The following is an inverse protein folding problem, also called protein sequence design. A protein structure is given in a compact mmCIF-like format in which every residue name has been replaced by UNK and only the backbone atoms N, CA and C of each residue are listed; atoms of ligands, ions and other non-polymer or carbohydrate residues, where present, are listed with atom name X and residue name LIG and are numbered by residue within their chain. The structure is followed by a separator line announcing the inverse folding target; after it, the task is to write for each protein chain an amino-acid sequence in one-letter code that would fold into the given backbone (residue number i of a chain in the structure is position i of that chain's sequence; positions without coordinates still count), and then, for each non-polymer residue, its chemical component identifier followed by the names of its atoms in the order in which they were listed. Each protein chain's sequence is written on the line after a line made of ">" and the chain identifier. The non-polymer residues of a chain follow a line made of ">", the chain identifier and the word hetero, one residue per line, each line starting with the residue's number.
data_IF_813650726184
#
_entry.id   IF_813650726184
#
_cell.length_a   1.000
_cell.length_b   1.000
_cell.length_c   1.000
_cell.angle_alpha   90.00
_cell.angle_beta   90.00
_cell.angle_gamma   90.00
#
_symmetry.space_group_name_H-M   'P 1'
#
loop_
_entity.id
_entity.type
_entity.pdbx_description
1 polymer ?
#
# COMPACT_ATOMS: atom_id res chain seq x y z
N UNK A 1 28.00 2.71 11.47
CA UNK A 1 26.64 3.37 11.54
C UNK A 1 26.72 4.35 10.74
N UNK A 2 25.81 4.61 9.62
CA UNK A 2 26.06 6.23 9.00
C UNK A 2 25.46 6.74 10.15
N UNK A 3 26.31 8.10 10.50
CA UNK A 3 25.57 8.93 11.37
C UNK A 3 23.98 9.79 10.59
N UNK A 4 22.86 9.63 11.20
CA UNK A 4 21.68 10.24 10.06
C UNK A 4 21.95 11.73 10.56
N UNK A 5 22.05 12.15 9.87
CA UNK A 5 22.05 13.76 9.71
C UNK A 5 20.58 14.36 10.73
N UNK A 6 20.66 15.18 11.63
CA UNK A 6 19.64 15.62 11.88
C UNK A 6 18.15 15.48 11.38
N UNK A 7 17.33 14.12 11.72
CA UNK A 7 15.70 14.38 11.07
C UNK A 7 15.35 15.57 11.10
N UNK A 8 15.04 16.52 9.72
CA UNK A 8 14.63 17.71 9.82
C UNK A 8 12.57 17.43 10.60
N UNK A 9 12.22 18.33 11.34
CA UNK A 9 10.98 18.42 11.57
C UNK A 9 10.12 18.49 10.49
N UNK A 10 9.32 17.70 9.98
CA UNK A 10 8.09 16.64 9.88
C UNK A 10 7.24 18.08 9.50
N UNK A 11 7.11 18.55 8.19
CA UNK A 11 5.90 20.00 8.46
C UNK A 11 4.73 19.82 7.47
N UNK A 12 3.58 20.16 8.36
CA UNK A 12 2.40 20.17 7.81
C UNK A 12 1.49 18.25 7.56
N UNK A 13 1.76 17.57 8.83
CA UNK A 13 1.25 16.48 9.24
C UNK A 13 0.01 16.32 8.87
N UNK A 14 -1.00 17.31 8.99
CA UNK A 14 -2.45 17.23 9.47
C UNK A 14 -2.65 16.61 7.58
N UNK A 15 -2.27 18.11 6.59
CA UNK A 15 -1.99 18.09 5.33
C UNK A 15 -2.14 16.82 4.47
N UNK A 16 -0.67 15.95 4.83
CA UNK A 16 -0.50 15.14 4.52
C UNK A 16 -1.17 13.59 4.79
N UNK A 17 -1.79 13.71 5.91
CA UNK A 17 -2.77 12.58 6.10
C UNK A 17 -4.07 12.81 5.41
N UNK A 18 -4.69 13.80 5.24
CA UNK A 18 -5.56 14.54 4.43
C UNK A 18 -5.46 13.53 2.71
N UNK A 19 -4.35 13.99 2.47
CA UNK A 19 -3.49 13.54 0.87
C UNK A 19 -3.80 12.02 0.95
N UNK A 20 -3.96 11.34 1.88
CA UNK A 20 -3.30 9.94 1.87
C UNK A 20 -4.71 9.41 2.12
N UNK A 21 -6.02 10.21 2.69
CA UNK A 21 -7.45 9.96 2.73
C UNK A 21 -7.79 9.67 1.43
N UNK A 22 -7.81 11.10 0.62
CA UNK A 22 -7.92 11.34 -0.91
C UNK A 22 -7.48 10.48 -2.01
N UNK A 23 -6.36 9.65 -1.46
CA UNK A 23 -5.48 8.83 -2.20
C UNK A 23 -6.24 7.90 -2.21
N UNK A 24 -6.53 7.34 -0.62
CA UNK A 24 -7.56 6.05 -0.63
C UNK A 24 -9.11 5.94 -0.98
N UNK A 25 -9.26 6.86 -0.76
CA UNK A 25 -10.77 6.83 -1.87
C UNK A 25 -10.82 7.43 -3.07
N UNK A 26 -9.47 7.81 -4.22
CA UNK A 26 -9.50 7.55 -5.13
C UNK A 26 -9.74 5.62 -6.13
N UNK A 27 -9.75 5.33 -4.82
CA UNK A 27 -9.58 3.40 -5.49
C UNK A 27 -11.32 3.22 -5.44
N UNK A 28 -12.23 4.12 -5.24
CA UNK A 28 -13.87 3.67 -5.18
C UNK A 28 -14.49 3.93 -6.58
N UNK A 29 -14.97 3.26 -6.71
CA UNK A 29 -15.51 3.01 -8.18
C UNK A 29 -14.42 3.42 -8.85
N UNK A 30 -12.84 3.22 -8.78
CA UNK A 30 -12.06 2.96 -9.79
C UNK A 30 -10.64 1.70 -9.77
N UNK A 31 -10.88 0.74 -10.58
CA UNK A 31 -10.07 -0.40 -10.78
C UNK A 31 -9.31 -0.24 -11.98
N UNK A 32 -8.18 -0.42 -11.68
CA UNK A 32 -6.94 -0.24 -12.89
C UNK A 32 -7.35 -0.91 -14.18
N UNK A 33 -6.87 -0.44 -15.28
CA UNK A 33 -7.87 -0.63 -16.62
C UNK A 33 -6.67 -1.91 -17.04
N UNK A 34 -7.50 -3.08 -17.64
CA UNK A 34 -6.50 -3.86 -18.36
C UNK A 34 -5.58 -3.67 -18.95
N UNK A 35 -5.43 -2.61 -20.05
CA UNK A 35 -4.12 -2.50 -20.30
C UNK A 35 -2.90 -1.90 -19.47
N UNK A 36 -3.60 -1.33 -18.69
CA UNK A 36 -2.41 -1.18 -17.28
C UNK A 36 -2.05 -2.51 -16.84
N UNK A 37 -2.88 -2.84 -16.25
CA UNK A 37 -2.17 -4.14 -15.46
C UNK A 37 -1.46 -5.18 -16.12
N UNK A 38 -1.81 -4.99 -17.53
CA UNK A 38 -1.03 -6.24 -18.81
C UNK A 38 0.10 -5.36 -19.15
N UNK A 39 0.77 -4.17 -18.31
CA UNK A 39 2.20 -3.77 -18.60
C UNK A 39 3.32 -4.42 -17.67
N UNK A 40 2.32 -5.48 -16.78
CA UNK A 40 3.10 -6.07 -15.59
C UNK A 40 1.92 -7.51 -15.93
N UNK A 41 2.89 -8.51 -16.08
CA UNK A 41 1.95 -9.88 -15.98
C UNK A 41 1.18 -10.69 -14.71
N UNK A 42 2.78 -10.24 -13.87
CA UNK A 42 2.66 -11.19 -12.91
C UNK A 42 1.54 -10.18 -11.51
N UNK A 43 2.28 -8.81 -11.45
CA UNK A 43 1.15 -8.22 -10.49
C UNK A 43 1.63 -6.73 -10.90
N UNK A 44 0.60 -5.99 -10.21
CA UNK A 44 0.58 -4.43 -10.39
C UNK A 44 0.73 -4.04 -8.44
N UNK A 45 1.29 -3.21 -8.01
CA UNK A 45 1.48 -2.35 -6.98
C UNK A 45 1.01 -1.39 -6.74
N UNK A 46 0.81 -0.75 -5.77
CA UNK A 46 1.18 0.63 -5.52
C UNK A 46 1.71 0.89 -3.79
N UNK A 47 2.89 1.56 -3.61
CA UNK A 47 3.68 1.23 -2.53
C UNK A 47 2.46 3.11 -1.90
N UNK A 48 2.63 3.11 -0.53
CA UNK A 48 1.80 4.10 0.47
C UNK A 48 2.19 5.61 0.39
N UNK A 49 1.86 6.35 -0.28
CA UNK A 49 2.27 7.65 -1.03
C UNK A 49 2.74 8.37 0.43
N UNK A 50 3.29 8.23 1.09
CA UNK A 50 3.42 8.86 2.30
C UNK A 50 4.95 9.24 2.36
N UNK A 51 5.20 10.04 3.60
CA UNK A 51 7.10 10.48 3.67
C UNK A 51 7.27 9.06 4.74
N UNK A 52 8.63 8.45 4.48
CA UNK A 52 9.53 7.42 5.38
C UNK A 52 8.84 8.41 6.99
N UNK A 53 9.13 9.67 7.12
CA UNK A 53 9.37 10.24 8.46
C UNK A 53 8.33 9.59 9.28
N UNK A 54 7.05 10.13 8.38
CA UNK A 54 5.16 9.81 8.88
C UNK A 54 5.60 8.37 9.68
N UNK A 55 5.87 7.55 8.64
CA UNK A 55 5.87 5.62 9.19
C UNK A 55 7.28 5.41 10.51
N UNK A 56 8.44 5.63 10.30
CA UNK A 56 9.63 5.44 10.60
C UNK A 56 10.08 6.52 11.48
N UNK A 57 10.05 7.40 11.15
CA UNK A 57 11.25 8.75 11.54
C UNK A 57 10.48 9.39 12.84
N UNK A 58 11.08 10.14 13.99
CA UNK A 58 10.90 10.37 15.40
C UNK A 58 10.05 10.79 15.82
N UNK A 59 9.25 11.52 14.25
CA UNK A 59 7.91 11.94 14.97
C UNK A 59 6.48 11.24 14.65
N UNK A 60 6.70 9.86 13.88
CA UNK A 60 6.30 8.72 13.50
C UNK A 60 5.26 8.31 15.33
N UNK A 61 4.08 8.31 15.30
CA UNK A 61 3.42 7.96 16.33
C UNK A 61 2.29 6.75 15.96
N UNK A 62 2.76 6.02 17.22
CA UNK A 62 1.17 4.78 16.94
C UNK A 62 -0.36 4.62 16.48
N UNK A 63 -0.18 6.26 17.16
CA UNK A 63 -2.00 6.52 15.90
C UNK A 63 -1.53 6.20 14.85
N UNK A 64 -0.91 7.58 14.51
CA UNK A 64 -0.45 7.37 12.89
C UNK A 64 0.10 6.69 11.90
N UNK A 65 0.85 5.99 12.39
CA UNK A 65 0.50 4.30 11.54
C UNK A 65 -0.49 3.53 11.78
N UNK A 66 -1.31 3.69 12.60
CA UNK A 66 -2.45 3.13 12.83
C UNK A 66 -3.45 3.75 11.75
N UNK A 67 -3.84 4.98 11.75
CA UNK A 67 -4.54 5.80 10.75
C UNK A 67 -4.49 5.09 9.35
N UNK A 68 -2.79 5.32 9.20
CA UNK A 68 -2.17 5.49 7.88
C UNK A 68 -2.34 3.98 7.38
N UNK A 69 -1.94 2.65 8.18
CA UNK A 69 -2.75 1.36 8.13
C UNK A 69 -4.34 1.23 7.56
N UNK A 70 -5.08 1.88 8.46
CA UNK A 70 -6.25 1.92 7.85
C UNK A 70 -7.04 2.65 6.59
N UNK A 71 -6.24 3.43 6.13
CA UNK A 71 -6.16 4.39 4.86
C UNK A 71 -5.45 3.19 3.89
N UNK A 72 -4.56 2.51 4.34
CA UNK A 72 -4.19 1.38 3.06
C UNK A 72 -5.01 0.19 3.23
N UNK A 73 -5.93 -0.42 4.25
CA UNK A 73 -7.01 -1.10 4.17
C UNK A 73 -8.02 -0.54 3.29
N UNK A 74 -8.49 0.49 3.70
CA UNK A 74 -9.52 1.29 2.83
C UNK A 74 -9.24 1.02 1.33
N UNK A 75 -8.15 1.40 0.81
CA UNK A 75 -7.61 1.42 -0.52
C UNK A 75 -7.86 0.18 -1.19
N UNK A 76 -7.73 -1.44 -0.11
CA UNK A 76 -7.36 -2.28 -0.98
C UNK A 76 -9.28 -2.59 -0.76
N UNK A 77 -10.02 -2.17 0.24
CA UNK A 77 -11.59 -2.97 0.27
C UNK A 77 -12.26 -2.08 -0.94
N UNK A 78 -11.49 -0.77 -1.04
CA UNK A 78 -12.35 -0.03 -2.51
C UNK A 78 -12.06 -0.94 -3.60
N UNK A 79 -10.70 -1.33 -3.81
CA UNK A 79 -10.14 -1.91 -4.71
C UNK A 79 -11.00 -3.46 -5.17
N UNK A 80 -11.41 -3.79 -4.03
CA UNK A 80 -12.10 -5.00 -3.81
C UNK A 80 -13.68 -5.01 -4.91
N UNK A 81 -14.41 -3.84 -4.58
CA UNK A 81 -15.74 -3.35 -4.12
C UNK A 81 -15.45 -3.49 -6.22
N UNK A 82 -14.78 -2.16 -6.36
CA UNK A 82 -14.64 -2.09 -8.18
C UNK A 82 -14.26 -2.95 -8.56
N UNK A 83 -13.84 -4.01 -8.38
CA UNK A 83 -13.29 -5.07 -9.10
C UNK A 83 -14.04 -5.58 -10.23
N UNK A 84 -14.25 -5.56 -11.27
CA UNK A 84 -15.09 -5.80 -12.08
C UNK A 84 -15.19 -7.44 -12.86
N UNK A 85 -16.22 -7.99 -13.51
CA UNK A 85 -16.32 -9.18 -13.84
C UNK A 85 -14.90 -10.17 -14.55
N UNK A 86 -14.47 -9.15 -15.33
CA UNK A 86 -13.55 -9.76 -16.35
C UNK A 86 -12.21 -9.87 -15.44
N UNK A 87 -11.86 -9.38 -14.23
CA UNK A 87 -11.02 -9.59 -13.27
C UNK A 87 -11.46 -10.37 -11.93
N UNK A 88 -12.22 -11.52 -12.28
CA UNK A 88 -12.97 -12.40 -11.22
C UNK A 88 -11.69 -13.31 -10.94
N UNK A 89 -10.51 -13.70 -11.96
CA UNK A 89 -9.26 -14.55 -11.23
C UNK A 89 -8.45 -13.70 -10.39
N UNK A 90 -8.48 -12.32 -10.60
CA UNK A 90 -7.30 -11.45 -9.70
C UNK A 90 -7.71 -11.53 -8.30
N UNK A 91 -6.21 -11.21 -7.48
CA UNK A 91 -6.26 -11.31 -6.17
C UNK A 91 -6.02 -10.09 -5.84
N UNK A 92 -6.84 -9.28 -4.98
CA UNK A 92 -6.50 -7.64 -4.49
C UNK A 92 -5.91 -8.51 -3.12
N UNK A 93 -4.94 -7.52 -2.57
CA UNK A 93 -4.36 -7.98 -1.71
C UNK A 93 -3.80 -6.99 -0.79
N UNK A 94 -3.53 -6.38 0.28
CA UNK A 94 -2.95 -5.61 1.29
C UNK A 94 -1.84 -5.91 2.22
N UNK A 95 -0.65 -5.75 1.62
CA UNK A 95 0.42 -6.15 2.46
C UNK A 95 0.83 -4.87 3.75
N UNK A 96 1.06 -5.08 4.73
CA UNK A 96 1.61 -4.49 6.25
C UNK A 96 2.70 -4.69 6.66
N UNK A 97 3.81 -4.28 6.55
CA UNK A 97 5.04 -4.65 6.86
C UNK A 97 5.60 -4.24 8.07
N UNK A 98 5.70 -5.31 9.05
CA UNK A 98 5.85 -4.76 10.72
C UNK A 98 7.32 -5.21 10.82
N UNK A 99 8.14 -4.54 11.54
CA UNK A 99 7.68 -2.92 11.48
C UNK A 99 7.77 -2.21 11.00
N UNK A 100 8.75 -2.45 9.76
CA UNK A 100 9.31 -1.43 8.63
C UNK A 100 7.86 -1.31 8.16
N UNK A 101 6.77 -0.52 8.39
CA UNK A 101 5.57 -0.15 7.78
C UNK A 101 5.50 0.83 6.75
N UNK A 102 7.02 1.70 6.00
CA UNK A 102 7.33 2.38 4.71
C UNK A 102 7.18 1.27 3.90
N UNK A 103 7.51 0.28 3.93
CA UNK A 103 7.63 -0.78 2.72
C UNK A 103 6.22 -1.58 2.57
N UNK A 104 4.97 -1.10 2.87
CA UNK A 104 3.69 -1.46 3.10
C UNK A 104 2.91 -1.40 1.64
N UNK A 105 2.14 -1.80 0.96
CA UNK A 105 1.45 -1.32 -0.23
C UNK A 105 0.32 -2.07 -0.59
N UNK A 106 -0.21 -1.73 -1.42
CA UNK A 106 -1.46 -2.80 -2.40
C UNK A 106 -0.90 -3.47 -3.06
N UNK A 107 -1.33 -4.77 -3.93
CA UNK A 107 -1.02 -5.32 -5.04
C UNK A 107 -2.65 -5.78 -5.50
N UNK A 108 -2.30 -6.16 -6.59
CA UNK A 108 -3.63 -6.63 -7.44
C UNK A 108 -2.71 -8.04 -8.28
N UNK A 109 -2.81 -9.05 -7.47
CA UNK A 109 -1.98 -10.29 -8.19
C UNK A 109 -3.00 -10.84 -10.06
N UNK A 110 -2.20 -10.99 -10.40
CA UNK A 110 -3.18 -11.62 -11.99
C UNK A 110 -2.58 -12.95 -11.89
N UNK A 111 -1.70 -13.54 -11.18
CA UNK A 111 -1.49 -14.86 -11.20
C UNK A 111 -1.44 -15.19 -10.30
N UNK A 112 -2.18 -16.28 -9.91
CA UNK A 112 -2.77 -17.31 -8.59
C UNK A 112 -1.05 -17.65 -8.18
N UNK A 113 -0.44 -18.59 -9.05
CA UNK A 113 0.68 -19.58 -9.05
C UNK A 113 2.07 -18.26 -8.31
N UNK A 114 2.33 -17.22 -9.19
CA UNK A 114 2.34 -16.07 -8.18
C UNK A 114 2.44 -15.72 -6.92
N UNK A 115 1.16 -15.62 -6.57
CA UNK A 115 1.13 -15.20 -5.42
C UNK A 115 1.23 -15.89 -4.17
N UNK A 116 0.81 -17.12 -4.86
CA UNK A 116 1.36 -18.28 -3.78
C UNK A 116 2.54 -18.53 -3.61
N UNK A 117 3.61 -18.36 -4.38
CA UNK A 117 5.49 -18.11 -4.16
C UNK A 117 5.51 -17.23 -3.71
N UNK A 118 4.89 -16.16 -3.15
CA UNK A 118 5.41 -15.19 -2.21
C UNK A 118 4.63 -15.36 -0.55
N UNK A 119 3.61 -16.03 -0.94
CA UNK A 119 2.91 -16.48 0.54
C UNK A 119 3.24 -18.11 1.36
N UNK A 120 3.67 -18.83 0.30
CA UNK A 120 4.19 -20.17 0.86
C UNK A 120 5.21 -19.81 1.07
N UNK A 121 5.97 -19.70 2.74
CA UNK A 121 6.80 -20.21 3.49
C UNK A 121 8.18 -20.90 2.66
N UNK A 122 9.36 -20.29 2.14
CA UNK A 122 10.62 -21.37 1.88
C UNK A 122 10.30 -22.27 3.46
N UNK A 123 10.04 -23.47 3.35
CA UNK A 123 10.83 -24.57 4.56
C UNK A 123 11.86 -24.07 4.41
N UNK A 124 12.47 -23.23 5.30
CA UNK A 124 14.22 -23.42 5.95
C UNK A 124 14.55 -23.78 6.64
#
# INVERSE_FOLDING_TARGET
>A
MPVHAAEKKLRGIPRRLRALHKWSDSFQDNFPAAKELAENPRYWNWKIPTDWAMLEGRQSTQSMKREIALLLWQACEHLIRAKPAWASSYRVTCLICLPQMFASEICIYLDEAYFQSKISESDA
#
